data_IF_347119102833
#
_entry.id   IF_347119102833
#
_cell.length_a   1.000
_cell.length_b   1.000
_cell.length_c   1.000
_cell.angle_alpha   90.00
_cell.angle_beta   90.00
_cell.angle_gamma   90.00
#
_symmetry.space_group_name_H-M   'P 1'
#
loop_
_entity.id
_entity.type
_entity.pdbx_description
1 polymer ?
#
# COMPACT_ATOMS: atom_id res chain seq x y z
N UNK A 1 9.30 -12.00 -16.39
CA UNK A 1 7.51 -11.77 -15.41
C UNK A 1 8.12 -12.23 -14.10
N UNK A 2 8.52 -11.01 -12.94
CA UNK A 2 8.74 -10.96 -11.51
C UNK A 2 7.00 -11.03 -11.32
N UNK A 3 6.82 -12.08 -10.31
CA UNK A 3 5.61 -11.84 -9.68
C UNK A 3 5.54 -10.96 -8.43
N UNK A 4 6.34 -10.36 -8.55
CA UNK A 4 6.28 -9.47 -7.23
C UNK A 4 4.80 -8.87 -6.54
N UNK A 5 3.78 -8.69 -7.40
CA UNK A 5 2.72 -7.98 -6.98
C UNK A 5 1.77 -9.36 -6.89
N UNK A 6 1.87 -10.46 -6.83
CA UNK A 6 1.47 -11.30 -6.24
C UNK A 6 1.56 -11.82 -4.95
N UNK A 7 3.05 -11.40 -4.61
CA UNK A 7 3.61 -12.10 -2.92
C UNK A 7 2.48 -11.13 -2.02
N UNK A 8 2.16 -11.69 -1.08
CA UNK A 8 1.58 -11.03 0.01
C UNK A 8 2.81 -10.43 1.01
N UNK A 9 2.31 -8.92 1.26
CA UNK A 9 2.87 -8.43 1.73
C UNK A 9 2.89 -8.23 3.45
N UNK A 10 3.55 -8.99 4.13
CA UNK A 10 3.10 -8.63 5.76
C UNK A 10 3.01 -7.38 6.46
N UNK A 11 2.42 -6.78 6.70
CA UNK A 11 2.19 -5.81 7.89
C UNK A 11 2.22 -5.62 8.50
N UNK A 12 3.38 -4.88 9.45
CA UNK A 12 3.86 -5.57 10.78
C UNK A 12 3.42 -4.21 11.52
N UNK A 13 3.15 -4.88 12.89
CA UNK A 13 2.22 -4.16 14.02
C UNK A 13 2.69 -2.66 14.00
N UNK A 14 1.50 -1.56 14.22
CA UNK A 14 1.91 -0.34 14.12
C UNK A 14 1.93 0.24 12.63
N UNK A 15 1.77 -0.40 11.92
CA UNK A 15 1.45 0.19 10.22
C UNK A 15 0.11 0.06 10.04
N UNK A 16 -0.45 0.97 9.90
CA UNK A 16 -1.70 1.43 9.46
C UNK A 16 -1.65 2.07 7.77
N UNK A 17 -2.47 1.21 6.99
CA UNK A 17 -2.77 1.34 5.62
C UNK A 17 -4.31 1.95 5.52
N UNK A 18 -4.07 2.80 5.11
CA UNK A 18 -5.80 3.39 3.90
C UNK A 18 -5.34 3.24 2.47
N UNK A 19 -6.19 2.81 1.91
CA UNK A 19 -6.44 2.91 0.51
C UNK A 19 -7.95 3.54 -0.26
N UNK A 20 -7.25 4.76 -0.32
CA UNK A 20 -8.74 5.71 -0.96
C UNK A 20 -9.47 5.34 -2.38
N UNK A 21 -10.38 5.96 -2.20
CA UNK A 21 -11.16 5.77 -3.40
C UNK A 21 -10.25 5.74 -5.13
N UNK A 22 -9.65 7.10 -4.86
CA UNK A 22 -9.17 7.62 -5.76
C UNK A 22 -7.49 6.25 -6.76
N UNK A 23 -7.55 5.03 -5.87
CA UNK A 23 -6.13 4.73 -5.28
C UNK A 23 -5.20 4.82 -5.00
N UNK A 24 -5.31 6.06 -4.24
CA UNK A 24 -3.82 6.52 -3.00
C UNK A 24 -4.15 5.28 -1.65
N UNK A 25 -2.81 5.11 -1.84
CA UNK A 25 -2.61 4.02 -0.69
C UNK A 25 -2.24 4.85 0.51
N UNK A 26 -1.97 5.26 0.98
CA UNK A 26 -1.73 5.71 2.45
C UNK A 26 -1.22 5.17 3.47
N UNK A 27 0.00 5.19 4.08
CA UNK A 27 1.06 4.55 4.97
C UNK A 27 1.50 5.13 5.74
N UNK A 28 0.60 5.06 7.35
CA UNK A 28 1.05 5.34 8.35
C UNK A 28 2.25 4.29 9.16
N UNK A 29 3.16 4.59 9.36
CA UNK A 29 4.04 3.76 10.53
C UNK A 29 4.86 4.32 11.77
N UNK A 30 5.27 4.21 12.78
CA UNK A 30 5.95 4.86 13.57
C UNK A 30 6.76 5.94 13.24
N UNK A 31 7.51 5.76 12.29
CA UNK A 31 8.70 6.81 11.58
C UNK A 31 8.00 7.65 10.63
N UNK A 32 6.54 7.76 10.48
CA UNK A 32 6.43 9.27 9.69
C UNK A 32 4.78 8.21 8.98
N UNK A 33 4.58 9.06 7.39
CA UNK A 33 3.73 8.79 6.57
C UNK A 33 4.22 8.84 5.35
N UNK A 34 4.03 8.08 4.34
CA UNK A 34 3.94 7.88 2.80
C UNK A 34 2.11 7.33 2.49
N UNK A 35 2.64 8.60 1.20
CA UNK A 35 1.75 8.38 0.40
C UNK A 35 2.04 8.38 -1.10
N UNK A 36 1.46 6.96 -1.68
CA UNK A 36 2.20 6.34 -2.65
C UNK A 36 0.49 6.26 -3.71
N UNK A 37 0.44 6.72 -4.88
CA UNK A 37 -0.44 6.66 -6.13
C UNK A 37 -0.09 5.51 -6.64
N UNK A 38 -1.24 4.76 -6.35
CA UNK A 38 -1.27 3.41 -7.15
C UNK A 38 -2.15 3.72 -8.31
N UNK A 39 -1.99 2.93 -9.45
CA UNK A 39 -2.51 3.11 -10.82
C UNK A 39 -3.82 2.13 -11.01
N UNK A 40 -4.89 3.40 -11.71
CA UNK A 40 -6.32 2.89 -11.78
C UNK A 40 -6.27 1.61 -11.80
N UNK A 41 -5.27 0.98 -12.73
CA UNK A 41 -5.58 -1.01 -13.38
C UNK A 41 -5.19 -1.62 -12.36
N UNK A 42 -4.98 -1.38 -10.59
CA UNK A 42 -4.37 -2.19 -10.38
C UNK A 42 -5.59 -2.18 -9.07
N UNK A 43 -6.29 -3.24 -8.82
CA UNK A 43 -7.15 -4.28 -7.83
C UNK A 43 -6.29 -4.32 -6.94
N UNK A 44 -5.80 -3.53 -5.66
CA UNK A 44 -5.55 -3.69 -4.24
C UNK A 44 -6.56 -4.53 -3.35
#
# INVERSE_FOLDING_TARGET
>A
MSRIGRLPVNLPAGVTVTVSPDNVVSVKGPLGTLSQKVDSDIKV
#
